data_IF_814335677966
#
_entry.id   IF_814335677966
#
_cell.length_a   1.000
_cell.length_b   1.000
_cell.length_c   1.000
_cell.angle_alpha   90.00
_cell.angle_beta   90.00
_cell.angle_gamma   90.00
#
_symmetry.space_group_name_H-M   'P 1'
#
loop_
_entity.id
_entity.type
_entity.pdbx_description
1 polymer ?
#
# COMPACT_ATOMS: atom_id res chain seq x y z
N UNK A 1 -14.86 -14.22 -5.85
CA UNK A 1 -14.77 -13.21 -6.98
C UNK A 1 -14.32 -13.57 -8.54
N UNK A 2 -13.68 -14.45 -8.83
CA UNK A 2 -12.81 -15.19 -9.70
C UNK A 2 -14.15 -15.65 -10.87
N UNK A 3 -14.52 -16.60 -10.14
CA UNK A 3 -15.50 -17.35 -10.89
C UNK A 3 -16.64 -17.37 -10.66
N UNK A 4 -17.49 -16.11 -9.58
CA UNK A 4 -18.66 -15.87 -9.34
C UNK A 4 -18.85 -14.22 -10.12
N UNK A 5 -18.12 -13.21 -10.18
CA UNK A 5 -17.85 -12.47 -10.75
C UNK A 5 -17.04 -11.89 -11.87
N UNK A 6 -15.95 -12.96 -12.46
CA UNK A 6 -15.46 -12.44 -13.66
C UNK A 6 -14.54 -11.69 -13.43
N UNK A 7 -13.52 -11.48 -12.16
CA UNK A 7 -12.22 -10.94 -12.11
C UNK A 7 -11.32 -11.60 -12.37
N UNK A 8 -10.08 -10.92 -13.03
CA UNK A 8 -9.16 -11.80 -13.43
C UNK A 8 -7.85 -11.30 -12.57
N UNK A 9 -6.61 -11.67 -12.05
CA UNK A 9 -5.54 -10.93 -11.83
C UNK A 9 -4.55 -10.73 -12.41
N UNK A 10 -4.17 -9.24 -11.60
CA UNK A 10 -3.11 -8.40 -12.63
C UNK A 10 -1.46 -9.00 -12.39
N UNK A 11 -1.93 -8.74 -10.72
CA UNK A 11 -0.41 -8.47 -10.37
C UNK A 11 -1.02 -9.74 -8.88
N UNK A 12 0.14 -10.42 -8.58
CA UNK A 12 0.42 -10.73 -6.91
C UNK A 12 1.42 -11.03 -6.51
N UNK A 13 1.29 -11.02 -4.99
CA UNK A 13 2.66 -11.25 -4.25
C UNK A 13 2.77 -12.84 -3.68
N UNK A 14 4.07 -13.36 -4.01
CA UNK A 14 4.20 -14.86 -3.70
C UNK A 14 5.58 -15.01 -2.57
N UNK A 15 5.59 -16.31 -2.22
CA UNK A 15 6.71 -16.67 -2.05
C UNK A 15 7.84 -18.08 -3.00
N UNK A 16 8.60 -17.78 -2.29
CA UNK A 16 9.19 -19.49 -3.76
C UNK A 16 8.71 -20.37 -3.47
N UNK A 17 7.72 -20.73 -2.54
CA UNK A 17 6.81 -21.69 -2.47
C UNK A 17 5.51 -21.89 -3.25
N UNK A 18 5.30 -20.63 -3.63
CA UNK A 18 3.94 -20.31 -4.52
C UNK A 18 2.71 -19.80 -3.69
N UNK A 19 3.21 -19.56 -2.41
CA UNK A 19 2.26 -19.05 -1.22
C UNK A 19 1.56 -17.30 -1.81
N UNK A 20 0.80 -17.65 -1.85
CA UNK A 20 -0.33 -16.49 -2.70
C UNK A 20 -0.18 -15.40 -1.05
N UNK A 21 0.24 -14.11 -0.93
CA UNK A 21 -0.27 -13.29 -0.07
C UNK A 21 -1.14 -11.71 -0.38
N UNK A 22 -1.14 -11.86 -0.89
CA UNK A 22 -1.81 -10.92 -1.55
C UNK A 22 -1.99 -10.85 -3.60
N UNK A 23 -3.21 -10.48 -4.14
CA UNK A 23 -3.60 -10.39 -5.17
C UNK A 23 -4.20 -9.39 -5.81
N UNK A 24 -3.87 -8.65 -6.73
CA UNK A 24 -4.90 -7.53 -7.22
C UNK A 24 -5.67 -8.26 -8.78
N UNK A 25 -6.80 -7.34 -8.57
CA UNK A 25 -7.92 -8.25 -9.74
C UNK A 25 -8.52 -6.77 -9.59
N UNK A 26 -8.78 -7.08 -11.40
CA UNK A 26 -9.47 -6.29 -12.67
C UNK A 26 -11.13 -7.09 -12.98
N UNK A 27 -11.78 -6.22 -13.19
CA UNK A 27 -12.56 -6.54 -14.53
C UNK A 27 -12.61 -4.75 -15.39
N UNK A 28 -11.92 -4.25 -15.23
CA UNK A 28 -12.19 -3.05 -16.34
C UNK A 28 -10.39 -3.17 -16.52
N UNK A 29 -10.00 -2.80 -17.73
CA UNK A 29 -8.72 -2.64 -18.26
C UNK A 29 -7.85 -1.37 -17.77
N UNK A 30 -8.08 -0.88 -15.84
CA UNK A 30 -7.18 -0.79 -14.94
C UNK A 30 -6.08 -2.40 -14.22
N UNK A 31 -5.68 -1.73 -13.77
CA UNK A 31 -4.55 -2.40 -13.00
C UNK A 31 -5.48 -3.38 -12.20
N UNK A 32 -5.97 -2.85 -11.15
CA UNK A 32 -7.63 -3.64 -10.25
C UNK A 32 -8.71 -2.70 -10.25
N UNK A 33 -9.67 -3.19 -9.77
CA UNK A 33 -10.80 -2.83 -9.24
C UNK A 33 -10.76 -3.11 -7.63
N UNK A 34 -10.20 -4.06 -7.28
CA UNK A 34 -10.35 -4.30 -5.59
C UNK A 34 -8.27 -5.25 -5.68
N UNK A 35 -8.21 -5.76 -4.43
CA UNK A 35 -6.86 -6.04 -3.66
C UNK A 35 -7.44 -6.89 -2.23
N UNK A 36 -6.98 -8.07 -2.79
CA UNK A 36 -7.23 -8.43 -1.46
C UNK A 36 -5.70 -8.93 -0.50
N UNK A 37 -5.40 -8.89 0.64
CA UNK A 37 -4.69 -9.19 0.75
C UNK A 37 -4.42 -9.91 2.47
N UNK A 38 -3.97 -10.75 2.39
CA UNK A 38 -3.29 -11.59 3.70
C UNK A 38 -2.75 -10.86 4.93
N UNK A 39 -3.66 -10.89 6.54
CA UNK A 39 -3.59 -10.68 7.52
C UNK A 39 -5.22 -10.99 8.18
N UNK A 40 -5.06 -10.35 9.23
CA UNK A 40 -5.93 -10.03 10.18
C UNK A 40 -7.31 -9.46 9.03
N UNK A 41 -8.01 -10.09 9.42
CA UNK A 41 -10.00 -9.83 8.96
C UNK A 41 -10.77 -10.46 9.16
N UNK A 42 -12.01 -10.17 8.58
CA UNK A 42 -12.28 -9.03 7.19
C UNK A 42 -11.80 -7.85 8.09
N UNK A 43 -11.62 -6.93 7.21
CA UNK A 43 -11.37 -6.25 7.31
C UNK A 43 -11.43 -4.84 6.56
N UNK A 44 -11.82 -3.37 5.77
CA UNK A 44 -11.15 -2.57 4.54
C UNK A 44 -10.37 -2.14 4.87
N UNK A 45 -9.61 -2.21 4.03
CA UNK A 45 -8.11 -1.28 4.46
C UNK A 45 -8.22 -0.13 4.12
N UNK A 46 -8.73 -0.05 2.53
CA UNK A 46 -9.13 1.73 2.00
C UNK A 46 -9.82 1.73 0.85
N UNK A 47 -10.32 3.03 0.23
CA UNK A 47 -10.86 3.20 -1.00
C UNK A 47 -9.78 4.05 -1.60
N UNK A 48 -9.68 3.88 -2.45
CA UNK A 48 -9.14 4.61 -3.35
C UNK A 48 -9.84 5.31 -4.70
N UNK A 49 -9.38 6.63 -4.92
CA UNK A 49 -9.95 7.81 -5.82
C UNK A 49 -8.80 7.85 -6.97
N UNK A 50 -9.00 7.79 -8.07
CA UNK A 50 -8.26 8.39 -9.30
C UNK A 50 -8.13 9.39 -9.18
N UNK A 51 -6.65 10.40 -10.10
CA UNK A 51 -6.54 11.77 -9.98
C UNK A 51 -6.52 11.07 -11.78
N UNK A 52 -6.39 12.62 -12.46
CA UNK A 52 -5.66 13.07 -13.71
C UNK A 52 -4.09 12.84 -13.98
N UNK A 53 -3.89 13.87 -12.73
CA UNK A 53 -2.43 14.13 -13.01
C UNK A 53 -1.45 14.19 -11.59
N UNK A 54 -0.16 13.71 -11.71
CA UNK A 54 0.47 13.21 -10.59
C UNK A 54 0.99 14.78 -9.52
N UNK A 55 0.69 16.12 -10.11
CA UNK A 55 0.68 17.34 -9.51
C UNK A 55 -0.57 17.62 -8.68
N UNK A 56 -2.01 17.18 -8.84
CA UNK A 56 -2.97 16.80 -7.87
C UNK A 56 -2.84 16.15 -6.66
N UNK A 57 -1.70 15.48 -6.45
CA UNK A 57 -1.37 14.78 -5.23
C UNK A 57 -0.77 15.80 -4.54
N UNK A 58 0.37 16.32 -4.97
CA UNK A 58 1.36 17.41 -3.92
C UNK A 58 0.21 18.15 -3.96
N UNK A 59 -0.83 18.64 -4.54
CA UNK A 59 -1.20 20.17 -4.66
C UNK A 59 -2.70 19.82 -3.29
N UNK A 60 -2.71 18.23 -3.16
CA UNK A 60 -3.49 18.40 -2.16
C UNK A 60 -2.76 18.06 -0.60
N UNK A 61 -1.39 17.69 -0.76
CA UNK A 61 -0.17 18.00 0.44
C UNK A 61 -0.27 19.41 0.96
N UNK A 62 -0.12 20.39 -0.48
CA UNK A 62 -0.33 21.77 -0.10
C UNK A 62 -1.32 22.56 0.67
N UNK A 63 -2.04 22.00 0.21
CA UNK A 63 -3.58 22.23 0.78
C UNK A 63 -4.01 21.80 2.15
N UNK A 64 -3.12 21.00 2.00
CA UNK A 64 -3.39 20.23 4.00
C UNK A 64 -2.91 20.58 4.78
N UNK A 65 -1.12 21.41 3.92
CA UNK A 65 -0.59 21.76 4.50
C UNK A 65 -1.25 23.33 5.12
N UNK A 66 -1.20 24.40 4.11
CA UNK A 66 -1.59 25.30 4.25
C UNK A 66 -3.24 25.48 5.26
N UNK A 67 -4.06 23.89 5.35
CA UNK A 67 -4.82 23.85 6.59
C UNK A 67 -4.57 23.97 7.71
N UNK A 68 -3.42 23.42 7.86
CA UNK A 68 -2.58 22.66 9.06
C UNK A 68 -3.30 21.57 9.33
N UNK A 69 -3.53 20.51 8.39
CA UNK A 69 -4.39 18.93 8.84
C UNK A 69 -3.16 18.20 7.95
N UNK A 70 -1.83 18.74 8.46
CA UNK A 70 -0.85 17.25 7.67
C UNK A 70 -1.19 15.92 8.16
N UNK A 71 -1.36 16.08 9.77
CA UNK A 71 -1.58 14.97 10.40
C UNK A 71 -2.21 13.91 9.56
N UNK A 72 -3.63 14.41 9.15
CA UNK A 72 -4.50 13.76 8.05
C UNK A 72 -3.52 12.81 6.95
N UNK A 73 -2.13 12.94 6.65
CA UNK A 73 -1.31 12.35 6.02
C UNK A 73 -0.58 10.92 6.18
N UNK A 74 -1.41 10.09 6.26
CA UNK A 74 -1.08 8.64 7.00
C UNK A 74 0.51 8.03 5.67
N UNK A 75 0.40 8.35 4.53
CA UNK A 75 1.27 7.96 3.90
C UNK A 75 1.64 8.13 2.28
N UNK A 76 2.91 8.58 1.91
CA UNK A 76 2.47 9.35 0.78
C UNK A 76 2.92 10.67 1.14
N UNK A 77 3.45 11.43 -0.21
CA UNK A 77 2.81 10.81 -1.42
C UNK A 77 4.05 9.87 -1.89
N UNK A 78 3.98 8.98 -2.73
CA UNK A 78 5.03 7.79 -3.09
C UNK A 78 4.77 6.97 -4.70
N UNK A 79 5.32 6.20 -4.79
CA UNK A 79 5.08 5.18 -6.41
C UNK A 79 5.35 3.88 -5.66
N UNK A 80 4.32 3.25 -6.06
CA UNK A 80 3.97 1.57 -5.91
C UNK A 80 4.73 1.00 -6.87
N UNK A 81 5.30 0.05 -6.27
CA UNK A 81 5.82 -0.79 -7.27
C UNK A 81 4.78 -1.73 -8.12
N UNK A 82 3.62 -2.30 -7.13
CA UNK A 82 2.23 -3.13 -7.91
C UNK A 82 1.98 -2.03 -7.88
N UNK A 83 0.93 -2.17 -9.40
CA UNK A 83 0.60 -0.83 -9.65
C UNK A 83 0.90 0.10 -10.36
N UNK A 84 2.11 0.29 -10.08
CA UNK A 84 2.80 1.35 -10.49
C UNK A 84 2.27 3.03 -10.65
N UNK A 85 1.60 2.89 -9.71
CA UNK A 85 0.88 4.22 -9.50
C UNK A 85 1.69 5.02 -8.23
N UNK A 86 0.77 6.11 -8.85
CA UNK A 86 1.81 7.33 -7.89
C UNK A 86 0.08 7.17 -6.98
N UNK A 87 1.10 7.71 -5.47
CA UNK A 87 -0.51 7.57 -4.20
C UNK A 87 -0.29 8.34 -3.75
N UNK A 88 -0.79 8.60 -2.89
CA UNK A 88 -1.47 9.46 -1.15
C UNK A 88 -1.86 8.91 -0.30
N UNK A 89 -1.59 8.40 0.60
CA UNK A 89 -3.08 7.95 1.70
C UNK A 89 -3.04 9.12 2.70
N UNK A 90 -4.84 9.25 3.11
CA UNK A 90 -4.85 9.84 3.58
C UNK A 90 -5.68 9.40 4.96
N UNK A 91 -5.85 9.89 6.05
CA UNK A 91 -7.63 9.58 7.08
C UNK A 91 -8.38 10.42 6.93
N UNK A 92 -9.34 10.21 6.84
CA UNK A 92 -10.94 11.17 6.63
C UNK A 92 -10.93 11.17 8.21
N UNK A 93 -11.75 11.90 8.48
CA UNK A 93 -12.32 12.61 9.88
C UNK A 93 -12.84 11.46 10.75
N UNK A 94 -13.21 10.57 10.03
CA UNK A 94 -13.88 9.45 10.47
C UNK A 94 -13.15 7.91 10.89
N UNK A 95 -11.70 8.40 10.45
CA UNK A 95 -10.35 7.65 10.74
C UNK A 95 -10.46 6.67 9.79
N UNK A 96 -11.08 6.32 9.02
CA UNK A 96 -11.25 5.64 7.31
C UNK A 96 -9.62 6.27 6.87
N UNK A 97 -9.12 5.08 5.98
CA UNK A 97 -8.04 5.32 4.97
C UNK A 97 -9.14 5.48 3.62
N UNK A 98 -8.33 6.64 3.08
CA UNK A 98 -8.39 6.81 1.43
C UNK A 98 -7.32 7.31 0.81
N UNK A 99 -7.06 6.42 -0.61
CA UNK A 99 -6.02 6.71 -1.15
C UNK A 99 -6.25 7.46 -2.63
N UNK A 100 -5.62 8.53 -2.73
CA UNK A 100 -6.09 9.09 -3.75
C UNK A 100 -4.72 8.78 -4.90
N UNK A 101 -4.83 8.00 -5.86
CA UNK A 101 -3.80 7.64 -6.91
C UNK A 101 -3.56 8.10 -8.47
N UNK A 102 -3.46 7.94 -8.73
CA UNK A 102 -2.78 8.12 -10.74
C UNK A 102 -1.83 7.58 -11.59
N UNK A 103 -2.38 7.49 -12.71
CA UNK A 103 -1.08 7.20 -13.48
C UNK A 103 -0.42 5.46 -13.26
N UNK A 104 -1.60 4.79 -12.75
CA UNK A 104 -1.41 3.45 -12.67
C UNK A 104 -1.26 2.65 -14.75
N UNK A 105 -0.51 1.42 -14.91
CA UNK A 105 -0.07 0.83 -16.49
C UNK A 105 -2.03 0.52 -16.97
N UNK A 106 -2.10 0.51 -17.79
CA UNK A 106 -3.19 0.10 -18.90
C UNK A 106 -3.28 -1.79 -19.52
N UNK A 107 -4.29 -2.30 -18.85
CA UNK A 107 -4.39 -3.79 -19.25
C UNK A 107 -5.09 -3.98 -20.42
N UNK A 108 -5.21 -3.22 -20.88
CA UNK A 108 -6.37 -3.57 -22.58
C UNK A 108 -6.50 -5.02 -22.86
N UNK A 109 -5.34 -5.42 -22.91
CA UNK A 109 -4.85 -6.91 -23.33
C UNK A 109 -5.85 -8.13 -22.49
N UNK A 110 -6.51 -8.80 -22.93
CA UNK A 110 -7.01 -9.84 -21.78
C UNK A 110 -6.25 -10.69 -21.44
N UNK A 111 -5.25 -10.60 -22.29
CA UNK A 111 -3.87 -12.12 -22.40
C UNK A 111 -2.79 -11.43 -21.43
N UNK A 112 -2.87 -10.18 -21.16
CA UNK A 112 -1.68 -9.43 -20.34
C UNK A 112 -1.20 -10.72 -18.91
N UNK A 113 0.14 -10.72 -18.98
CA UNK A 113 0.66 -11.84 -18.22
C UNK A 113 0.13 -11.26 -16.65
N UNK A 114 0.02 -12.30 -15.78
CA UNK A 114 -0.02 -11.46 -14.57
C UNK A 114 1.50 -11.62 -13.57
N UNK A 115 1.72 -10.63 -13.24
CA UNK A 115 3.10 -9.99 -12.48
C UNK A 115 2.95 -10.27 -11.23
N UNK A 116 4.18 -10.94 -11.33
CA UNK A 116 4.27 -11.65 -9.86
C UNK A 116 5.60 -11.04 -8.86
N UNK A 117 5.29 -10.62 -7.86
CA UNK A 117 6.39 -9.81 -6.92
C UNK A 117 6.29 -11.05 -5.94
N UNK A 118 7.78 -10.81 -5.69
CA UNK A 118 8.40 -11.73 -4.42
C UNK A 118 8.29 -10.84 -3.39
N UNK A 119 7.85 -11.38 -2.08
CA UNK A 119 7.20 -11.15 -0.45
C UNK A 119 8.12 -10.48 -0.44
N UNK A 120 9.58 -10.74 -0.49
CA UNK A 120 11.00 -10.20 0.25
C UNK A 120 11.12 -9.08 -0.66
N UNK A 121 10.32 -8.70 -1.83
CA UNK A 121 10.93 -7.34 -2.57
C UNK A 121 10.40 -5.91 -2.39
N UNK A 122 11.18 -5.44 -1.92
CA UNK A 122 10.71 -3.99 -0.94
C UNK A 122 10.13 -2.92 -1.83
N UNK A 123 10.32 -2.85 -3.00
CA UNK A 123 10.43 -2.35 -4.10
C UNK A 123 8.89 -2.42 -4.67
N UNK A 124 8.38 -3.67 -4.02
CA UNK A 124 6.57 -3.72 -4.35
C UNK A 124 5.83 -2.67 -4.15
N UNK A 125 6.23 -2.58 -2.71
CA UNK A 125 5.29 -1.21 -1.53
C UNK A 125 5.70 0.31 -2.15
N UNK A 126 7.42 0.61 -2.48
CA UNK A 126 7.47 1.23 -3.30
C UNK A 126 8.90 1.98 -3.52
N UNK A 127 8.91 2.57 -5.15
CA UNK A 127 10.13 2.62 -5.97
C UNK A 127 10.75 3.62 -4.99
N UNK A 128 10.59 4.51 -4.14
CA UNK A 128 11.72 5.45 -3.62
C UNK A 128 12.26 4.89 -2.49
N UNK A 129 11.59 3.91 -2.15
CA UNK A 129 11.92 3.55 -0.85
C UNK A 129 11.38 4.17 0.66
N UNK A 130 10.29 4.80 0.72
CA UNK A 130 9.77 5.17 1.45
C UNK A 130 8.96 4.17 2.11
N UNK A 131 9.60 3.73 3.77
CA UNK A 131 9.10 3.12 4.76
C UNK A 131 7.43 2.93 4.63
N UNK A 132 6.72 1.76 4.92
CA UNK A 132 5.53 1.02 5.41
C UNK A 132 5.59 2.19 7.01
N UNK A 133 4.71 2.45 7.28
CA UNK A 133 4.07 3.19 8.52
C UNK A 133 3.44 2.25 9.12
N UNK A 134 3.54 1.48 10.98
CA UNK A 134 2.61 0.49 11.64
C UNK A 134 1.30 0.34 11.25
N UNK A 135 0.67 1.79 11.38
CA UNK A 135 -0.86 1.64 11.31
C UNK A 135 -1.10 1.26 9.89
N UNK A 136 -0.41 1.08 8.90
CA UNK A 136 -0.82 0.16 7.47
C UNK A 136 -1.10 -0.99 7.47
N UNK A 137 -0.46 -2.00 8.53
CA UNK A 137 -0.89 -3.10 8.68
C UNK A 137 -2.00 -3.50 9.55
N UNK A 138 -1.73 -2.52 10.90
CA UNK A 138 -2.80 -2.99 11.85
C UNK A 138 -4.36 -2.46 11.58
N UNK A 139 -4.13 -1.30 11.18
CA UNK A 139 -5.83 -0.04 11.22
C UNK A 139 -6.13 -0.74 9.67
N UNK A 140 -7.61 -0.78 9.71
CA UNK A 140 -8.74 -1.27 9.04
C UNK A 140 -10.33 -0.63 9.66
N UNK A 141 -10.78 -0.33 8.17
CA UNK A 141 -12.02 -0.26 9.21
C UNK A 141 -13.03 -1.36 9.01
N UNK A 142 -13.98 -1.90 10.16
CA UNK A 142 -14.38 -2.30 10.60
C UNK A 142 -15.77 -2.65 9.78
N UNK A 143 -15.57 -4.06 9.26
CA UNK A 143 -16.88 -4.55 8.59
C UNK A 143 -18.00 -5.06 9.03
N UNK A 144 -19.34 -4.69 8.64
CA UNK A 144 -20.23 -4.68 9.40
C UNK A 144 -21.35 -6.24 8.75
N UNK A 145 -21.84 -6.99 8.90
CA UNK A 145 -22.72 -7.81 8.72
C UNK A 145 -24.27 -7.30 7.92
N UNK A 146 -24.68 -7.77 7.59
CA UNK A 146 -25.94 -6.97 7.01
C UNK A 146 -27.49 -6.75 7.60
N UNK A 147 -27.04 -7.10 9.06
CA UNK A 147 -28.10 -6.71 10.11
C UNK A 147 -27.20 -5.39 10.75
N UNK A 148 -26.15 -5.39 10.43
CA UNK A 148 -25.32 -4.09 11.02
C UNK A 148 -24.51 -4.20 12.25
N UNK A 149 -24.24 -5.32 12.25
CA UNK A 149 -23.18 -5.84 13.66
C UNK A 149 -21.62 -6.11 12.99
N UNK A 150 -20.62 -5.52 13.92
CA UNK A 150 -19.59 -5.79 13.78
C UNK A 150 -19.02 -7.11 13.19
N UNK A 151 -18.57 -7.59 11.80
CA UNK A 151 -18.24 -8.87 12.02
C UNK A 151 -16.97 -9.05 12.87
N UNK A 152 -16.34 -10.14 13.71
CA UNK A 152 -15.47 -10.44 14.69
C UNK A 152 -14.14 -10.72 13.60
N UNK A 153 -12.85 -10.14 14.07
CA UNK A 153 -11.77 -10.62 13.31
C UNK A 153 -11.34 -11.58 13.56
N UNK A 154 -10.66 -12.45 12.58
CA UNK A 154 -9.96 -13.55 12.65
C UNK A 154 -8.57 -13.30 12.73
N UNK A 155 -7.58 -13.55 13.51
CA UNK A 155 -6.45 -13.08 13.50
C UNK A 155 -5.91 -14.41 13.07
N UNK A 156 -4.54 -13.96 11.90
CA UNK A 156 -3.46 -14.85 11.22
C UNK A 156 -2.49 -14.54 11.60
N UNK A 157 -1.74 -15.56 12.33
CA UNK A 157 -0.16 -15.24 13.25
C UNK A 157 0.86 -15.80 12.36
N UNK A 158 0.79 -16.12 11.30
CA UNK A 158 2.11 -17.03 10.77
C UNK A 158 1.68 -16.91 9.24
N UNK A 159 1.32 -16.33 8.34
CA UNK A 159 1.30 -16.22 7.35
C UNK A 159 1.00 -14.77 6.75
N UNK A 160 1.04 -13.53 7.56
CA UNK A 160 0.86 -12.22 6.96
C UNK A 160 2.42 -11.76 6.40
N UNK A 161 1.93 -10.93 5.70
CA UNK A 161 3.12 -9.85 4.80
C UNK A 161 3.46 -9.23 6.49
N UNK A 162 2.82 -9.11 7.10
CA UNK A 162 3.22 -8.18 8.42
C UNK A 162 4.33 -9.24 8.87
N UNK A 163 4.31 -10.29 9.24
CA UNK A 163 5.03 -11.20 10.02
C UNK A 163 6.36 -11.42 9.01
N UNK A 164 6.46 -11.42 8.13
CA UNK A 164 7.51 -11.56 7.18
C UNK A 164 8.24 -10.55 6.97
N UNK A 165 7.65 -9.30 7.15
CA UNK A 165 8.05 -7.67 6.78
C UNK A 165 8.90 -7.27 8.07
N UNK A 166 7.84 -7.05 9.10
CA UNK A 166 8.29 -7.50 10.50
C UNK A 166 9.43 -8.15 11.32
N UNK A 167 10.56 -7.88 11.27
CA UNK A 167 11.45 -8.84 12.24
C UNK A 167 10.79 -9.10 13.56
N UNK A 168 11.66 -10.11 14.31
CA UNK A 168 11.01 -10.30 15.60
C UNK A 168 11.53 -9.13 16.71
N UNK A 169 12.21 -8.22 16.05
CA UNK A 169 12.18 -6.76 17.10
C UNK A 169 11.60 -5.89 16.83
N UNK A 170 10.11 -5.87 15.88
CA UNK A 170 9.32 -5.35 15.59
C UNK A 170 9.19 -4.18 14.49
N UNK A 171 10.69 -3.95 13.78
CA UNK A 171 10.76 -2.56 13.22
C UNK A 171 11.44 -2.96 12.01
N UNK A 172 12.95 -3.66 12.12
CA UNK A 172 14.07 -3.77 11.41
C UNK A 172 13.29 -4.10 9.70
N UNK A 173 13.11 -3.03 9.43
CA UNK A 173 14.14 -2.64 7.80
C UNK A 173 15.37 -3.12 7.60
N UNK A 174 15.42 -4.35 7.29
CA UNK A 174 16.66 -5.07 6.60
C UNK A 174 16.12 -4.59 5.41
N UNK A 175 16.93 -3.47 4.89
CA UNK A 175 17.51 -3.12 3.46
C UNK A 175 18.13 -4.01 2.96
N UNK A 176 17.94 -5.01 1.86
CA UNK A 176 18.88 -5.48 0.88
C UNK A 176 20.13 -4.59 1.13
N UNK A 177 20.38 -3.47 1.42
CA UNK A 177 21.36 -2.36 1.44
C UNK A 177 21.88 -2.22 3.02
N UNK A 178 21.70 -3.03 3.81
CA UNK A 178 22.01 -2.82 5.07
C UNK A 178 23.56 -3.63 5.63
N UNK A 179 23.73 -4.31 4.55
CA UNK A 179 25.40 -5.30 4.16
C UNK A 179 26.07 -3.90 3.44
N UNK A 180 25.45 -3.57 2.79
CA UNK A 180 27.14 -2.43 1.77
C UNK A 180 26.48 -0.90 2.36
N UNK A 181 27.64 -0.98 2.72
CA UNK A 181 27.83 1.05 3.71
C UNK A 181 26.88 2.12 2.25
N UNK A 182 26.40 2.63 3.01
CA UNK A 182 25.35 3.39 2.36
C UNK A 182 25.89 4.89 2.16
N UNK A 183 25.99 5.33 0.83
CA UNK A 183 27.11 6.22 0.73
C UNK A 183 26.61 7.59 1.37
N UNK A 184 28.03 8.12 1.57
CA UNK A 184 27.96 8.95 2.18
C UNK A 184 27.25 9.94 2.28
N UNK A 185 26.76 10.67 1.16
CA UNK A 185 25.72 11.51 1.20
C UNK A 185 24.16 11.26 2.06
N UNK A 186 24.09 9.85 2.10
CA UNK A 186 23.04 9.44 2.92
C UNK A 186 23.73 9.15 4.40
N UNK A 187 24.47 9.27 5.07
CA UNK A 187 24.96 9.31 6.28
C UNK A 187 24.72 10.63 7.06
N UNK A 188 24.71 12.02 6.38
CA UNK A 188 24.74 13.19 6.81
C UNK A 188 23.43 13.14 7.81
N UNK A 189 23.35 13.31 9.01
CA UNK A 189 22.76 13.96 9.48
C UNK A 189 21.93 15.40 8.84
N UNK A 190 20.92 15.60 8.53
CA UNK A 190 20.26 16.70 7.70
C UNK A 190 19.68 17.79 8.83
N UNK A 191 20.44 18.35 9.40
CA UNK A 191 20.42 19.59 10.54
C UNK A 191 19.69 20.92 9.48
N UNK A 192 18.65 20.92 9.51
CA UNK A 192 17.39 21.74 9.15
C UNK A 192 18.42 22.94 9.81
N UNK A 193 18.95 23.80 9.55
CA UNK A 193 19.49 24.64 10.28
C UNK A 193 18.22 25.94 10.18
N UNK A 194 18.21 25.98 12.30
CA UNK A 194 17.05 26.98 12.64
C UNK A 194 17.60 28.60 11.38
N UNK A 195 16.79 28.62 10.80
CA UNK A 195 16.74 29.90 9.49
C UNK A 195 15.35 29.88 8.49
N UNK A 196 14.21 30.78 9.89
CA UNK A 196 13.24 31.44 9.16
C UNK A 196 12.82 32.26 10.50
#
# INVERSE_FOLDING_TARGET
>A
YMEDLGFRITEDIRDEQGTVYAAWMRRKPTVHDTAMTGGDGPRMHHIAFATHEKHNIIAICDKLGALRESDAIERGPGRHGVSNAYYLYLRDPDGHRVEIYTQDYYTGDPDNPVVTWDVHDNQRRDWWGTPVVPSWYRDGSTVLDLDGNPVPLVERTDESEMAQTIGADGFSYTRKEDSEEMPEWKQGEFKLGNQL
#
